data_IF_531078867496
#
_entry.id   IF_531078867496
#
_cell.length_a   1.000
_cell.length_b   1.000
_cell.length_c   1.000
_cell.angle_alpha   90.00
_cell.angle_beta   90.00
_cell.angle_gamma   90.00
#
_symmetry.space_group_name_H-M   'P 1'
#
loop_
_entity.id
_entity.type
_entity.pdbx_description
1 polymer ?
#
# COMPACT_ATOMS: atom_id res chain seq x y z
N UNK A 1 58.82 22.19 44.35
CA UNK A 1 58.95 22.06 42.77
C UNK A 1 56.96 22.01 42.48
N UNK A 2 55.97 23.16 42.97
CA UNK A 2 54.98 23.18 43.07
C UNK A 2 53.93 23.62 41.78
N UNK A 3 54.46 22.74 40.44
CA UNK A 3 54.29 23.23 39.25
C UNK A 3 53.46 22.41 37.85
N UNK A 4 53.54 21.14 38.96
CA UNK A 4 52.61 19.85 38.17
C UNK A 4 51.39 19.62 38.24
N UNK A 5 50.95 20.11 39.16
CA UNK A 5 49.53 19.90 39.13
C UNK A 5 48.83 20.79 38.85
N UNK A 6 49.08 21.85 38.23
CA UNK A 6 48.07 23.30 37.78
C UNK A 6 47.67 22.73 36.21
N UNK A 7 49.04 21.87 35.76
CA UNK A 7 48.82 21.62 34.33
C UNK A 7 48.06 20.71 34.34
N UNK A 8 47.62 19.72 34.62
CA UNK A 8 46.48 18.30 34.77
C UNK A 8 45.20 18.63 34.91
N UNK A 9 45.17 20.01 35.72
CA UNK A 9 43.74 20.40 36.37
C UNK A 9 42.84 21.26 35.30
N UNK A 10 44.08 21.73 34.33
CA UNK A 10 43.85 23.14 33.06
C UNK A 10 43.26 21.52 32.21
N UNK A 11 44.22 20.97 31.58
CA UNK A 11 43.95 19.93 30.60
C UNK A 11 42.36 18.97 30.98
N UNK A 12 42.07 18.58 32.22
CA UNK A 12 40.74 18.28 32.52
C UNK A 12 39.97 19.05 32.63
N UNK A 13 39.84 19.79 32.93
CA UNK A 13 38.78 21.07 32.79
C UNK A 13 38.34 21.71 31.31
N UNK A 14 39.81 21.93 30.64
CA UNK A 14 39.27 21.94 28.89
C UNK A 14 38.93 20.52 28.45
N UNK A 15 39.16 19.93 28.73
CA UNK A 15 37.93 18.10 28.11
C UNK A 15 36.68 17.87 28.80
N UNK A 16 36.68 18.30 30.06
CA UNK A 16 34.58 18.76 30.02
C UNK A 16 34.72 19.42 29.71
N UNK A 17 35.35 20.97 29.21
CA UNK A 17 34.18 22.23 28.59
C UNK A 17 34.50 21.21 26.84
N UNK A 18 34.93 21.00 26.38
CA UNK A 18 34.90 20.42 25.17
C UNK A 18 33.73 19.07 25.51
N UNK A 19 33.62 18.44 26.23
CA UNK A 19 32.27 17.48 25.89
C UNK A 19 31.46 18.02 26.31
N UNK A 20 30.77 19.24 26.93
CA UNK A 20 29.68 20.27 27.04
C UNK A 20 29.37 20.39 26.02
N UNK A 21 30.44 20.95 24.94
CA UNK A 21 30.09 21.62 23.52
C UNK A 21 29.62 20.86 22.50
N UNK A 22 29.79 19.52 22.71
CA UNK A 22 28.89 18.45 21.86
C UNK A 22 27.52 18.44 22.32
N UNK A 23 26.81 18.36 23.00
CA UNK A 23 25.64 18.29 23.64
C UNK A 23 24.53 19.63 22.43
N UNK A 24 24.66 19.99 20.72
CA UNK A 24 23.75 20.31 20.19
C UNK A 24 22.74 19.58 20.11
N UNK A 25 21.29 20.15 20.62
CA UNK A 25 20.28 19.43 20.30
C UNK A 25 20.31 19.78 18.85
N UNK A 26 20.29 18.93 18.22
CA UNK A 26 18.85 19.37 16.96
C UNK A 26 18.05 19.39 17.02
N UNK A 27 17.71 20.49 16.31
CA UNK A 27 16.22 21.00 16.26
C UNK A 27 15.56 20.12 15.06
N UNK A 28 14.36 19.58 15.46
CA UNK A 28 14.13 18.55 14.43
C UNK A 28 12.90 19.72 13.74
N UNK A 29 13.62 19.32 11.90
CA UNK A 29 12.59 20.06 11.22
C UNK A 29 11.40 19.67 11.05
N UNK A 30 10.37 20.50 11.18
CA UNK A 30 8.48 19.95 11.30
C UNK A 30 8.67 20.03 10.30
N UNK A 31 7.72 18.69 9.42
CA UNK A 31 6.96 18.27 8.44
C UNK A 31 6.02 19.48 8.02
N UNK A 32 6.10 20.13 6.71
CA UNK A 32 5.34 21.16 5.98
C UNK A 32 4.44 20.11 5.43
N UNK A 33 3.38 20.19 5.72
CA UNK A 33 2.47 19.21 4.72
C UNK A 33 1.62 20.18 3.84
N UNK A 34 1.60 19.44 2.55
CA UNK A 34 0.81 20.65 1.64
C UNK A 34 -0.84 19.19 1.71
N UNK A 35 -1.92 19.59 1.75
CA UNK A 35 -2.89 19.12 1.76
C UNK A 35 -3.76 19.70 0.28
N UNK A 36 -3.76 18.58 -0.50
CA UNK A 36 -4.15 18.52 -2.09
C UNK A 36 -5.63 18.15 -1.61
N UNK A 37 -6.74 18.82 -1.71
CA UNK A 37 -8.17 18.15 -2.17
C UNK A 37 -8.64 18.18 -3.53
N UNK A 38 -9.33 17.26 -3.86
CA UNK A 38 -10.21 16.75 -4.99
C UNK A 38 -8.77 16.12 -5.76
N UNK A 39 -8.22 14.94 -4.76
CA UNK A 39 -7.70 13.99 -5.56
C UNK A 39 -8.18 12.96 -5.83
N UNK A 40 -8.64 12.34 -7.17
CA UNK A 40 -9.27 11.17 -7.93
C UNK A 40 -8.50 9.80 -7.67
N UNK A 41 -8.77 9.07 -6.56
CA UNK A 41 -8.71 7.68 -6.67
C UNK A 41 -9.17 6.48 -7.02
N UNK A 42 -8.81 5.83 -7.79
CA UNK A 42 -9.37 5.12 -8.76
C UNK A 42 -8.88 3.55 -8.15
N UNK A 43 -9.79 2.80 -7.62
CA UNK A 43 -9.17 0.91 -7.67
C UNK A 43 -10.30 0.01 -8.61
N UNK A 44 -9.78 -0.16 -9.76
CA UNK A 44 -10.40 -0.89 -10.47
C UNK A 44 -9.93 -2.63 -10.40
N UNK A 45 -11.22 -3.67 -10.08
CA UNK A 45 -10.41 -5.35 -9.80
C UNK A 45 -11.53 -5.58 -10.98
N UNK A 46 -10.22 -6.47 -12.68
CA UNK A 46 -11.70 -7.89 -13.20
C UNK A 46 -11.20 -9.16 -12.16
N UNK A 47 -12.09 -9.52 -12.61
CA UNK A 47 -12.19 -11.52 -11.61
C UNK A 47 -12.45 -12.45 -12.55
N UNK A 48 -11.71 -13.57 -12.46
CA UNK A 48 -12.21 -14.88 -12.38
C UNK A 48 -13.23 -15.51 -11.52
N UNK A 49 -13.47 -14.86 -10.47
CA UNK A 49 -14.97 -15.17 -9.13
C UNK A 49 -15.71 -14.47 -9.91
N UNK A 50 -17.06 -15.03 -9.46
CA UNK A 50 -18.29 -14.38 -9.60
C UNK A 50 -18.45 -13.30 -8.61
N UNK A 51 -18.97 -12.43 -8.78
CA UNK A 51 -19.39 -11.57 -7.91
C UNK A 51 -17.88 -10.81 -7.49
N UNK A 52 -16.76 -10.91 -7.71
CA UNK A 52 -15.45 -10.31 -6.94
C UNK A 52 -14.99 -9.18 -7.77
N UNK A 53 -15.77 -8.73 -8.81
CA UNK A 53 -15.27 -7.92 -9.80
C UNK A 53 -15.51 -6.29 -9.59
N UNK A 54 -14.86 -5.25 -9.39
CA UNK A 54 -15.76 -4.12 -8.96
C UNK A 54 -14.66 -3.29 -9.24
N UNK A 55 -15.32 -1.89 -9.29
CA UNK A 55 -14.66 -0.16 -9.33
C UNK A 55 -14.97 0.36 -8.38
N UNK A 56 -14.07 0.90 -7.61
CA UNK A 56 -14.14 2.12 -6.41
C UNK A 56 -13.16 3.57 -6.83
N UNK A 57 -14.44 4.67 -6.72
CA UNK A 57 -13.69 5.82 -7.19
C UNK A 57 -14.22 6.89 -6.08
N UNK A 58 -12.88 7.26 -4.96
CA UNK A 58 -12.94 8.33 -4.05
C UNK A 58 -11.77 9.60 -4.36
N UNK A 59 -12.73 10.79 -3.99
CA UNK A 59 -12.46 11.58 -3.55
C UNK A 59 -11.34 12.27 -2.76
N UNK A 60 -10.45 12.83 -2.47
CA UNK A 60 -9.95 13.53 -1.49
C UNK A 60 -10.90 14.86 -1.20
N UNK A 61 -11.08 15.14 -0.05
CA UNK A 61 -11.39 16.64 0.95
C UNK A 61 -11.04 16.79 2.08
N UNK A 62 -11.22 17.64 3.03
CA UNK A 62 -10.79 18.26 4.08
C UNK A 62 -12.44 18.56 4.64
N UNK A 63 -12.71 17.77 5.67
CA UNK A 63 -13.70 17.59 6.27
C UNK A 63 -13.25 18.36 7.74
N UNK A 64 -13.79 19.12 8.37
CA UNK A 64 -13.69 19.96 9.67
C UNK A 64 -12.14 19.54 10.18
N UNK A 65 -10.88 20.01 9.30
CA UNK A 65 -9.57 20.23 9.38
C UNK A 65 -9.08 18.50 9.58
N UNK A 66 -9.88 17.38 9.08
CA UNK A 66 -9.55 16.03 8.69
C UNK A 66 -9.59 15.75 7.40
N UNK A 67 -8.44 15.39 6.84
CA UNK A 67 -8.35 14.41 5.24
C UNK A 67 -9.01 13.74 5.99
N UNK A 68 -10.58 13.52 4.48
CA UNK A 68 -11.27 11.79 4.17
C UNK A 68 -11.47 11.54 2.72
N UNK A 69 -11.36 10.73 2.32
CA UNK A 69 -11.77 10.07 1.45
C UNK A 69 -13.45 10.00 0.75
N UNK A 70 -14.10 10.46 0.46
CA UNK A 70 -15.46 10.72 0.12
C UNK A 70 -15.62 9.62 -1.46
N UNK A 71 -16.71 8.76 -1.35
CA UNK A 71 -16.69 7.63 -2.33
C UNK A 71 -17.59 8.63 -3.56
N UNK A 72 -17.21 8.50 -4.99
CA UNK A 72 -17.75 9.64 -6.10
C UNK A 72 -18.87 8.83 -6.70
N UNK A 73 -20.40 9.38 -6.62
CA UNK A 73 -21.19 9.01 -6.66
C UNK A 73 -21.31 9.67 -8.04
N UNK A 74 -22.12 8.67 -9.00
CA UNK A 74 -23.28 9.16 -10.26
C UNK A 74 -21.91 9.11 -11.53
N UNK A 75 -20.86 8.58 -11.45
CA UNK A 75 -20.21 8.45 -12.39
C UNK A 75 -20.42 7.15 -13.53
N UNK A 76 -20.67 7.12 -14.97
CA UNK A 76 -20.79 6.15 -16.26
C UNK A 76 -19.04 5.13 -15.35
N UNK A 77 -19.41 3.76 -15.06
CA UNK A 77 -17.87 3.18 -15.59
C UNK A 77 -18.60 2.02 -16.06
N UNK A 78 -17.69 1.09 -17.09
CA UNK A 78 -17.61 0.31 -17.56
C UNK A 78 -16.38 -0.19 -17.52
N UNK A 79 -15.70 -1.83 -17.42
CA UNK A 79 -15.07 -2.50 -18.29
C UNK A 79 -15.01 -2.80 -19.55
N UNK A 80 -13.99 -2.38 -20.14
CA UNK A 80 -13.69 -2.63 -22.17
C UNK A 80 -12.53 -3.84 -22.33
N UNK A 81 -13.40 -4.78 -22.99
CA UNK A 81 -12.34 -5.94 -23.04
C UNK A 81 -11.50 -4.74 -24.60
N UNK A 82 -10.27 -4.69 -23.99
CA UNK A 82 -9.22 -4.24 -25.35
C UNK A 82 -8.89 -5.68 -26.58
N UNK A 83 -9.39 -6.95 -26.81
CA UNK A 83 -9.49 -7.78 -27.55
C UNK A 83 -10.61 -7.87 -28.29
N UNK A 84 -11.86 -8.45 -27.52
CA UNK A 84 -13.48 -8.56 -28.18
C UNK A 84 -13.63 -7.42 -28.46
N UNK A 85 -13.51 -6.02 -27.70
CA UNK A 85 -14.39 -5.00 -27.90
C UNK A 85 -16.00 -5.09 -26.88
N UNK A 86 -16.17 -6.22 -26.49
CA UNK A 86 -16.81 -6.15 -25.58
C UNK A 86 -16.80 -4.99 -24.01
N UNK A 87 -17.89 -4.63 -23.63
CA UNK A 87 -18.36 -3.45 -23.25
C UNK A 87 -19.37 -3.81 -21.90
N UNK A 88 -18.70 -3.83 -20.87
CA UNK A 88 -19.44 -4.39 -19.67
C UNK A 88 -20.19 -3.06 -18.79
N UNK A 89 -21.21 -2.35 -18.70
CA UNK A 89 -21.56 -1.16 -17.99
C UNK A 89 -21.49 -2.18 -16.37
N UNK A 90 -20.90 -1.03 -15.39
CA UNK A 90 -21.13 -1.12 -13.27
C UNK A 90 -22.12 -0.38 -13.13
N UNK A 91 -22.49 -0.95 -12.40
CA UNK A 91 -23.91 -0.18 -11.65
C UNK A 91 -23.47 0.01 -10.33
N UNK A 92 -23.75 1.80 -10.02
CA UNK A 92 -23.29 1.49 -8.60
C UNK A 92 -24.30 0.76 -7.29
N UNK A 93 -23.52 0.47 -6.44
CA UNK A 93 -23.73 -0.12 -5.45
C UNK A 93 -22.88 -0.24 -4.22
N UNK A 94 -23.63 0.38 -3.17
CA UNK A 94 -22.52 0.64 -1.91
C UNK A 94 -21.75 1.96 -2.23
N UNK A 95 -20.56 1.81 -1.55
CA UNK A 95 -18.98 2.60 -2.08
C UNK A 95 -18.07 2.31 -3.32
N UNK A 96 -19.14 1.21 -4.02
CA UNK A 96 -18.55 0.53 -5.37
C UNK A 96 -19.50 0.71 -5.99
N UNK A 97 -18.84 0.60 -7.96
CA UNK A 97 -19.24 0.26 -9.21
C UNK A 97 -19.18 -1.08 -9.80
N UNK A 98 -19.98 -1.93 -9.46
CA UNK A 98 -20.43 -3.25 -9.58
C UNK A 98 -20.59 -3.92 -11.07
N UNK A 99 -20.44 -5.07 -12.00
CA UNK A 99 -20.81 -5.61 -13.29
C UNK A 99 -21.76 -6.63 -12.84
N UNK A 100 -22.77 -6.87 -13.72
CA UNK A 100 -23.50 -7.72 -13.62
C UNK A 100 -23.12 -9.03 -12.72
N UNK A 101 -24.50 -9.09 -12.37
CA UNK A 101 -24.22 -10.72 -11.10
C UNK A 101 -23.58 -11.65 -12.19
N UNK A 102 -24.01 -11.98 -13.11
CA UNK A 102 -23.13 -12.85 -13.98
C UNK A 102 -21.57 -12.62 -14.70
N UNK A 103 -21.31 -11.57 -15.01
CA UNK A 103 -20.16 -10.97 -14.86
C UNK A 103 -18.92 -11.93 -14.59
N UNK A 104 -18.16 -12.16 -15.29
CA UNK A 104 -17.13 -13.51 -14.33
C UNK A 104 -16.03 -13.50 -16.08
N UNK A 105 -14.92 -13.04 -15.76
CA UNK A 105 -13.71 -13.00 -16.67
C UNK A 105 -13.18 -14.27 -16.70
N UNK A 106 -12.34 -14.60 -17.63
CA UNK A 106 -11.64 -14.90 -18.43
C UNK A 106 -10.02 -14.82 -17.79
N UNK A 107 -9.10 -16.01 -18.08
CA UNK A 107 -8.05 -16.16 -17.91
C UNK A 107 -7.22 -15.86 -19.62
N UNK A 108 -6.73 -14.93 -19.59
CA UNK A 108 -6.09 -14.77 -20.81
C UNK A 108 -7.19 -13.38 -21.17
N UNK A 109 -8.29 -12.66 -20.89
CA UNK A 109 -8.90 -11.35 -21.28
C UNK A 109 -8.05 -10.03 -20.93
N UNK A 110 -8.15 -9.30 -21.73
CA UNK A 110 -7.62 -8.24 -21.61
C UNK A 110 -8.53 -7.14 -21.37
N UNK A 111 -8.48 -6.54 -20.07
CA UNK A 111 -9.71 -5.75 -20.18
C UNK A 111 -8.85 -3.93 -19.60
N UNK A 112 -9.83 -2.95 -19.91
CA UNK A 112 -9.61 -1.58 -18.92
C UNK A 112 -10.61 -1.37 -18.40
N UNK A 113 -11.15 -0.33 -17.80
CA UNK A 113 -11.46 0.26 -17.11
C UNK A 113 -11.90 1.95 -17.84
N UNK A 114 -13.14 1.90 -17.98
CA UNK A 114 -13.42 3.47 -18.84
C UNK A 114 -14.12 4.24 -17.57
N UNK A 115 -14.27 5.20 -17.08
CA UNK A 115 -14.72 6.49 -16.58
C UNK A 115 -15.21 7.48 -16.68
N UNK A 116 -16.27 8.16 -16.63
CA UNK A 116 -17.23 9.29 -17.03
C UNK A 116 -17.35 10.04 -15.54
N UNK A 117 -16.74 11.24 -15.13
CA UNK A 117 -17.00 11.51 -13.68
C UNK A 117 -18.76 12.99 -13.98
N UNK A 118 -19.57 12.88 -13.37
CA UNK A 118 -20.63 13.79 -13.57
C UNK A 118 -20.44 15.14 -14.03
N UNK A 119 -19.16 15.85 -13.80
CA UNK A 119 -18.34 16.56 -13.97
C UNK A 119 -18.17 16.77 -15.58
N UNK A 120 -18.16 15.28 -15.61
CA UNK A 120 -17.48 15.49 -18.08
C UNK A 120 -16.72 14.65 -18.17
N UNK A 121 -15.50 14.87 -16.99
CA UNK A 121 -14.09 14.09 -16.78
C UNK A 121 -14.18 13.06 -16.95
N UNK A 122 -13.21 12.21 -18.21
CA UNK A 122 -12.55 10.91 -18.68
C UNK A 122 -11.56 10.56 -18.21
N UNK A 123 -11.55 9.20 -17.57
CA UNK A 123 -10.65 8.76 -17.05
C UNK A 123 -10.59 7.08 -17.88
N UNK A 124 -9.08 6.78 -18.43
CA UNK A 124 -9.40 5.36 -18.84
C UNK A 124 -7.86 4.66 -18.15
N UNK A 125 -8.30 3.60 -18.15
CA UNK A 125 -6.98 2.52 -17.43
C UNK A 125 -6.08 2.29 -18.62
N UNK A 126 -4.87 1.65 -18.52
CA UNK A 126 -4.59 0.98 -19.33
C UNK A 126 -4.34 -0.64 -19.33
N UNK A 127 -4.81 -0.84 -20.24
CA UNK A 127 -5.14 -2.80 -20.65
C UNK A 127 -3.83 -3.11 -19.89
N UNK A 128 -4.88 -4.15 -19.15
CA UNK A 128 -4.73 -5.26 -18.39
C UNK A 128 -5.04 -6.72 -18.85
N UNK A 129 -4.06 -7.93 -18.67
CA UNK A 129 -4.34 -9.27 -19.28
C UNK A 129 -4.61 -10.31 -17.87
N UNK A 130 -5.69 -10.80 -17.37
CA UNK A 130 -5.97 -11.79 -16.71
C UNK A 130 -4.71 -12.78 -16.65
N UNK A 131 -3.44 -12.84 -15.66
CA UNK A 131 -2.88 -13.73 -15.77
C UNK A 131 -3.32 -15.85 -15.36
N UNK A 132 -2.69 -16.30 -15.43
CA UNK A 132 -3.38 -17.73 -14.30
C UNK A 132 -3.06 -17.52 -13.11
N UNK A 133 -3.87 -18.10 -12.53
CA UNK A 133 -3.17 -18.01 -10.86
C UNK A 133 -1.86 -18.90 -11.08
N UNK A 134 -1.39 -18.65 -9.89
CA UNK A 134 0.15 -19.87 -9.66
C UNK A 134 -0.41 -20.72 -8.78
N UNK A 135 -0.64 -22.34 -8.74
CA UNK A 135 -1.27 -23.06 -8.20
C UNK A 135 -0.34 -23.23 -6.74
N UNK A 136 -0.85 -23.32 -5.39
CA UNK A 136 -0.25 -23.71 -4.42
C UNK A 136 0.24 -25.14 -4.73
N UNK A 137 1.81 -24.93 -3.76
CA UNK A 137 2.16 -27.10 -4.12
C UNK A 137 1.79 -27.26 -2.20
N UNK A 138 2.04 -26.55 -1.62
CA UNK A 138 1.98 -27.34 -0.50
C UNK A 138 1.70 -25.71 0.68
N UNK A 139 1.06 -26.35 1.92
CA UNK A 139 1.27 -25.48 3.39
C UNK A 139 1.65 -25.99 4.15
N UNK A 140 2.56 -25.73 5.06
CA UNK A 140 3.15 -26.36 6.42
C UNK A 140 3.01 -25.25 7.39
N UNK A 141 2.28 -25.99 8.12
CA UNK A 141 1.61 -24.87 9.36
C UNK A 141 2.84 -25.96 10.90
N UNK A 142 4.19 -25.20 11.64
CA UNK A 142 4.38 -25.54 12.80
C UNK A 142 4.32 -24.59 13.82
N UNK A 143 4.52 -25.02 14.93
CA UNK A 143 4.64 -24.25 16.08
C UNK A 143 6.06 -23.95 16.72
N UNK A 144 6.82 -22.38 16.72
CA UNK A 144 7.85 -22.56 16.83
C UNK A 144 8.13 -21.56 18.16
N UNK A 145 8.19 -22.30 19.49
CA UNK A 145 8.68 -21.69 20.52
C UNK A 145 9.60 -20.29 20.36
N UNK A 146 10.51 -20.41 19.08
CA UNK A 146 11.30 -19.10 19.37
C UNK A 146 11.22 -18.20 18.21
N UNK A 147 9.74 -17.93 17.92
CA UNK A 147 9.22 -17.31 16.49
C UNK A 147 9.98 -16.33 16.37
N UNK A 148 9.74 -14.76 17.05
CA UNK A 148 10.19 -13.86 16.87
C UNK A 148 11.30 -13.22 18.14
N UNK A 149 11.79 -12.75 18.27
CA UNK A 149 13.11 -12.21 19.43
C UNK A 149 12.16 -10.71 19.87
N UNK A 150 12.30 -10.39 21.23
CA UNK A 150 11.52 -9.15 21.36
C UNK A 150 12.81 -8.65 22.12
N UNK A 151 13.53 -7.82 21.38
CA UNK A 151 14.61 -6.91 22.24
C UNK A 151 14.33 -6.20 23.66
N UNK A 152 12.81 -5.29 23.35
CA UNK A 152 12.45 -4.66 24.76
C UNK A 152 12.70 -5.72 26.02
N UNK A 153 12.60 -7.16 25.66
CA UNK A 153 11.82 -7.94 26.41
C UNK A 153 13.25 -9.10 27.10
N UNK A 154 14.52 -8.70 26.00
CA UNK A 154 15.25 -9.66 25.65
C UNK A 154 15.00 -10.95 25.24
N UNK A 155 14.28 -11.85 25.30
CA UNK A 155 12.66 -13.08 25.08
C UNK A 155 12.53 -13.41 23.78
N UNK A 156 12.29 -14.76 23.28
CA UNK A 156 11.53 -15.07 22.36
C UNK A 156 10.19 -15.06 22.61
N UNK A 157 8.94 -14.70 21.28
CA UNK A 157 8.37 -15.02 21.65
C UNK A 157 7.50 -16.27 20.53
N UNK A 158 6.76 -17.04 21.61
CA UNK A 158 6.39 -18.24 20.67
C UNK A 158 5.04 -17.98 19.69
N UNK A 159 5.11 -18.56 18.42
CA UNK A 159 3.99 -19.24 17.57
C UNK A 159 3.77 -19.73 16.64
N UNK A 160 2.99 -19.49 15.46
CA UNK A 160 2.79 -20.50 14.47
C UNK A 160 3.22 -19.86 13.20
N UNK A 161 4.21 -20.85 12.54
CA UNK A 161 4.83 -20.09 11.06
C UNK A 161 4.21 -21.11 10.82
N UNK A 162 3.78 -20.62 9.60
CA UNK A 162 2.88 -21.03 8.11
C UNK A 162 3.92 -20.53 6.85
N UNK A 163 4.25 -21.45 6.04
CA UNK A 163 5.26 -21.22 4.96
C UNK A 163 3.95 -22.31 3.98
N UNK A 164 3.67 -20.97 2.84
CA UNK A 164 3.00 -21.66 1.42
C UNK A 164 4.08 -21.51 0.33
N UNK A 165 4.43 -23.00 -0.27
CA UNK A 165 5.25 -23.18 -1.50
C UNK A 165 4.64 -23.21 -2.85
N UNK A 166 5.07 -22.52 -3.57
CA UNK A 166 4.90 -22.50 -5.38
C UNK A 166 5.59 -22.45 -6.19
N UNK A 167 5.44 -22.99 -7.39
CA UNK A 167 6.55 -22.60 -8.10
C UNK A 167 6.23 -21.01 -9.26
N UNK A 168 7.54 -20.23 -9.15
CA UNK A 168 7.30 -19.01 -9.42
C UNK A 168 7.56 -19.06 -11.19
N UNK A 169 6.69 -18.73 -11.75
CA UNK A 169 7.34 -19.31 -13.50
C UNK A 169 7.94 -18.17 -14.00
N UNK A 170 9.18 -18.27 -14.07
CA UNK A 170 10.40 -17.61 -14.24
C UNK A 170 10.18 -16.93 -15.82
N UNK A 171 8.99 -17.03 -16.53
CA UNK A 171 9.22 -16.44 -17.45
C UNK A 171 7.94 -15.56 -18.04
N UNK A 172 7.14 -15.41 -17.23
CA UNK A 172 5.95 -14.99 -16.82
C UNK A 172 5.87 -13.74 -15.79
N UNK A 173 5.20 -12.39 -15.91
CA UNK A 173 5.02 -11.77 -14.75
C UNK A 173 3.90 -12.29 -13.93
N UNK A 174 3.67 -12.23 -12.90
CA UNK A 174 2.37 -13.00 -11.88
C UNK A 174 2.46 -11.81 -10.52
N UNK A 175 1.37 -11.99 -10.07
CA UNK A 175 1.33 -10.84 -8.92
C UNK A 175 0.26 -12.39 -7.86
N UNK A 176 0.72 -11.99 -6.53
CA UNK A 176 0.40 -12.97 -5.64
C UNK A 176 -0.46 -11.96 -4.66
N UNK A 177 -1.99 -12.11 -5.36
CA UNK A 177 -2.73 -11.07 -4.68
C UNK A 177 -4.25 -12.43 -3.45
#
# INVERSE_FOLDING_TARGET
MPYFQKSFFVKTSFFCLLLFLCNGCIDPVSPEFEFKEGLIFVEGFVSTSQGASFVAITESALEFGVYVTNFMEGASVAFINSTSGEVVPLMEQGESYVPPANFIASIGDTWEVEIILPNGTQYRSEPETIDAPVAIKGIEARYNPELLFREASGKYTPGHQVLVSFDDPSNRENYYY
#
